data_IF_018206117173
#
_entry.id   IF_018206117173
#
_cell.length_a   1.000
_cell.length_b   1.000
_cell.length_c   1.000
_cell.angle_alpha   90.00
_cell.angle_beta   90.00
_cell.angle_gamma   90.00
#
_symmetry.space_group_name_H-M   'P 1'
#
loop_
_entity.id
_entity.type
_entity.pdbx_description
1 polymer ?
#
# COMPACT_ATOMS: atom_id res chain seq x y z
N UNK A 1 -47.10 -10.41 7.02
CA UNK A 1 -46.84 -11.43 7.68
C UNK A 1 -46.90 -12.97 6.85
N UNK A 2 -45.67 -13.91 6.98
CA UNK A 2 -45.19 -14.26 6.47
C UNK A 2 -44.25 -15.43 7.33
N UNK A 3 -44.81 -16.54 7.35
CA UNK A 3 -44.50 -17.71 8.47
C UNK A 3 -43.12 -18.42 8.23
N UNK A 4 -43.17 -18.79 9.51
CA UNK A 4 -42.04 -19.27 10.05
C UNK A 4 -41.89 -21.04 10.02
N UNK A 5 -41.50 -21.94 9.23
CA UNK A 5 -41.64 -23.30 9.73
C UNK A 5 -39.93 -23.81 9.83
N UNK A 6 -39.56 -24.37 10.83
CA UNK A 6 -38.67 -25.03 11.17
C UNK A 6 -38.94 -26.63 11.39
N UNK A 7 -38.00 -27.46 10.51
CA UNK A 7 -38.63 -29.27 11.25
C UNK A 7 -37.37 -29.65 11.23
N UNK A 8 -36.99 -29.94 12.62
CA UNK A 8 -35.76 -31.10 13.14
C UNK A 8 -35.98 -32.29 13.06
N UNK A 9 -34.87 -33.22 12.79
CA UNK A 9 -34.86 -34.76 13.44
C UNK A 9 -35.44 -35.71 13.00
N UNK A 10 -34.28 -36.69 12.32
CA UNK A 10 -34.10 -38.09 13.03
C UNK A 10 -32.98 -38.63 12.74
N UNK A 11 -32.33 -39.40 13.77
CA UNK A 11 -31.07 -39.63 14.06
C UNK A 11 -31.56 -41.70 13.16
N UNK A 12 -30.30 -42.31 12.65
CA UNK A 12 -30.47 -43.90 12.18
C UNK A 12 -28.24 -43.78 12.77
N UNK A 13 -28.25 -44.73 13.47
CA UNK A 13 -27.29 -45.08 13.87
C UNK A 13 -26.99 -46.54 13.09
N UNK A 14 -25.48 -46.58 12.35
CA UNK A 14 -24.95 -48.32 12.65
C UNK A 14 -23.59 -48.16 12.70
N UNK A 15 -22.50 -48.74 13.08
CA UNK A 15 -21.70 -49.12 13.19
C UNK A 15 -21.81 -50.78 13.71
N UNK A 16 -20.57 -51.35 13.86
CA UNK A 16 -19.22 -51.64 13.46
C UNK A 16 -18.64 -52.72 12.81
N UNK A 17 -17.81 -52.76 12.56
CA UNK A 17 -16.28 -53.79 12.83
C UNK A 17 -14.71 -53.41 12.43
N UNK A 18 -14.22 -53.64 12.95
CA UNK A 18 -12.59 -53.74 13.62
C UNK A 18 -11.66 -55.38 12.68
N UNK A 19 -10.86 -54.45 11.57
CA UNK A 19 -9.78 -55.68 11.70
C UNK A 19 -8.43 -54.90 11.46
N UNK A 20 -6.92 -55.22 12.90
CA UNK A 20 -6.27 -55.20 12.23
C UNK A 20 -5.42 -56.28 12.43
N UNK A 21 -4.35 -56.87 11.91
CA UNK A 21 -2.74 -57.28 12.38
C UNK A 21 -1.90 -56.69 11.11
N UNK A 22 -0.47 -57.25 11.43
CA UNK A 22 0.61 -57.12 12.52
C UNK A 22 1.37 -56.42 12.35
N UNK A 23 2.71 -56.71 13.00
CA UNK A 23 4.02 -56.82 12.88
C UNK A 23 4.95 -57.12 12.46
N UNK A 24 6.38 -57.28 12.31
CA UNK A 24 7.60 -57.79 11.97
C UNK A 24 8.47 -56.85 11.97
N UNK A 25 9.55 -57.77 11.80
CA UNK A 25 11.03 -57.42 12.71
C UNK A 25 12.25 -56.09 12.68
N UNK A 26 12.71 -56.13 13.96
CA UNK A 26 14.18 -55.31 14.19
C UNK A 26 15.21 -55.91 13.08
N UNK A 27 15.97 -55.12 12.66
CA UNK A 27 17.79 -55.75 12.19
C UNK A 27 18.41 -54.29 12.94
N UNK A 28 19.71 -55.31 13.39
CA UNK A 28 20.53 -54.42 14.44
C UNK A 28 21.74 -55.06 13.46
N UNK A 29 22.08 -53.17 13.29
CA UNK A 29 23.96 -53.45 12.83
C UNK A 29 24.83 -52.18 13.10
N UNK A 30 25.51 -52.16 15.00
CA UNK A 30 26.57 -52.14 14.49
C UNK A 30 27.08 -50.92 13.73
N UNK A 31 27.27 -49.83 14.89
CA UNK A 31 28.98 -48.97 15.28
C UNK A 31 30.20 -49.76 14.72
N UNK A 32 30.67 -48.82 13.69
CA UNK A 32 32.22 -49.00 13.48
C UNK A 32 32.53 -47.65 14.03
N UNK A 33 33.78 -47.51 14.77
CA UNK A 33 34.51 -46.56 15.57
C UNK A 33 35.76 -46.47 14.32
N UNK A 34 36.16 -45.28 13.63
CA UNK A 34 36.87 -45.16 13.55
C UNK A 34 37.54 -43.45 13.54
N UNK A 35 38.25 -43.64 14.70
CA UNK A 35 39.55 -42.69 15.15
C UNK A 35 40.30 -42.18 13.85
N UNK A 36 40.28 -40.77 13.61
CA UNK A 36 41.25 -39.77 12.78
C UNK A 36 41.00 -38.05 13.54
N UNK A 37 42.31 -38.33 14.47
CA UNK A 37 43.13 -36.93 14.63
C UNK A 37 42.55 -35.68 15.20
N UNK A 38 42.66 -35.04 16.66
CA UNK A 38 42.82 -34.22 16.99
C UNK A 38 43.63 -33.07 15.63
N UNK A 39 42.80 -32.02 15.56
CA UNK A 39 42.96 -30.93 14.63
C UNK A 39 42.63 -30.09 16.01
N UNK A 40 43.23 -28.72 16.63
CA UNK A 40 43.05 -27.95 17.36
C UNK A 40 42.53 -26.87 16.20
N UNK A 41 41.17 -26.30 17.26
CA UNK A 41 40.22 -25.30 16.49
C UNK A 41 39.85 -24.01 17.21
N UNK A 42 40.43 -23.21 17.05
CA UNK A 42 40.39 -22.46 17.97
C UNK A 42 39.04 -21.93 18.39
N UNK A 43 38.32 -21.36 19.52
CA UNK A 43 36.95 -21.05 20.47
C UNK A 43 37.21 -19.37 19.98
N UNK A 44 36.99 -18.78 18.47
CA UNK A 44 36.35 -17.66 18.31
C UNK A 44 36.06 -17.34 17.27
N UNK A 45 34.59 -17.54 16.94
CA UNK A 45 33.86 -16.33 15.73
C UNK A 45 32.57 -17.23 15.77
N UNK A 46 31.50 -17.25 16.24
CA UNK A 46 30.42 -17.41 16.47
C UNK A 46 29.64 -16.05 16.94
N UNK A 47 29.72 -14.98 16.77
CA UNK A 47 28.96 -14.05 16.95
C UNK A 47 28.09 -13.95 15.81
N UNK A 48 26.91 -14.10 16.10
CA UNK A 48 25.82 -14.37 15.22
C UNK A 48 25.63 -13.29 15.08
N UNK A 49 25.49 -12.66 13.56
CA UNK A 49 24.66 -11.01 13.29
C UNK A 49 23.26 -10.74 13.61
N UNK A 50 22.61 -11.69 14.32
CA UNK A 50 21.24 -10.43 14.86
C UNK A 50 21.02 -9.07 14.17
N UNK A 51 20.80 -9.22 12.51
CA UNK A 51 20.26 -8.45 11.69
C UNK A 51 19.35 -7.48 12.36
N UNK A 52 19.62 -6.52 13.54
CA UNK A 52 18.71 -5.78 14.06
C UNK A 52 17.65 -5.61 12.75
N UNK A 53 16.33 -5.67 12.53
CA UNK A 53 15.65 -5.42 11.85
C UNK A 53 15.13 -3.76 12.16
N UNK A 54 14.97 -2.97 11.30
CA UNK A 54 14.86 -1.47 12.08
C UNK A 54 13.06 -1.86 12.47
N UNK A 55 13.10 -1.17 13.61
CA UNK A 55 11.67 -0.72 14.37
C UNK A 55 10.68 -0.09 13.90
N UNK A 56 10.27 0.24 12.68
CA UNK A 56 9.63 1.65 12.47
C UNK A 56 7.82 1.55 13.45
N UNK A 57 7.54 0.86 14.34
CA UNK A 57 6.51 0.94 14.95
C UNK A 57 6.50 3.21 15.50
N UNK A 58 7.89 3.32 16.08
CA UNK A 58 7.52 4.66 16.31
C UNK A 58 7.06 5.55 15.50
N UNK A 59 8.22 5.38 14.10
CA UNK A 59 7.41 6.00 13.08
C UNK A 59 6.43 6.08 12.27
N UNK A 60 5.42 4.67 12.59
CA UNK A 60 4.47 4.99 12.06
C UNK A 60 2.98 5.86 13.12
N UNK A 61 3.70 5.87 14.44
CA UNK A 61 2.84 6.49 15.57
C UNK A 61 3.05 7.89 15.22
N UNK A 62 4.29 8.38 14.78
CA UNK A 62 4.48 9.90 14.38
C UNK A 62 3.48 10.17 13.37
N UNK A 63 3.57 9.10 12.39
CA UNK A 63 2.91 9.20 10.62
C UNK A 63 1.01 9.30 11.39
N UNK A 64 0.67 8.64 12.11
CA UNK A 64 -0.64 8.98 12.68
C UNK A 64 -1.03 10.31 13.43
N UNK A 65 0.23 11.04 14.31
CA UNK A 65 -0.06 12.41 15.35
C UNK A 65 0.34 13.77 13.89
N UNK A 66 0.93 12.97 12.80
CA UNK A 66 1.27 14.20 11.82
C UNK A 66 -0.52 14.29 10.52
N UNK A 67 -0.80 12.70 10.53
CA UNK A 67 -2.03 13.38 9.72
C UNK A 67 -3.33 13.37 10.68
N UNK A 68 -3.22 13.23 12.26
CA UNK A 68 -4.41 13.88 12.61
C UNK A 68 -4.34 15.55 12.64
N UNK A 69 -3.19 15.92 12.91
CA UNK A 69 -3.05 17.38 12.38
C UNK A 69 -3.21 17.48 11.25
N UNK A 70 -3.19 17.04 9.91
CA UNK A 70 -3.57 17.41 8.82
C UNK A 70 -4.68 17.89 8.86
N UNK A 71 -5.70 16.15 9.17
CA UNK A 71 -6.84 16.15 9.07
C UNK A 71 -7.28 17.09 9.69
N UNK A 72 -7.30 17.84 10.71
CA UNK A 72 -8.08 18.81 11.19
C UNK A 72 -7.66 19.86 10.68
N UNK A 73 -6.83 20.38 10.06
CA UNK A 73 -6.62 21.95 9.35
C UNK A 73 -7.13 21.47 7.86
N UNK A 74 -7.07 20.35 7.37
CA UNK A 74 -7.58 19.81 6.00
C UNK A 74 -9.40 20.27 5.80
N UNK A 75 -10.01 19.70 7.04
CA UNK A 75 -11.10 19.37 6.83
C UNK A 75 -11.69 21.20 7.49
N UNK A 76 -11.46 21.89 8.62
CA UNK A 76 -11.88 22.91 9.04
C UNK A 76 -11.94 23.75 7.51
N UNK A 77 -10.94 23.68 6.15
CA UNK A 77 -10.94 24.85 5.10
C UNK A 77 -12.19 23.70 4.08
N UNK A 78 -11.94 22.91 4.14
CA UNK A 78 -12.96 21.42 3.58
C UNK A 78 -14.39 22.12 3.03
N UNK A 79 -15.06 22.00 4.41
CA UNK A 79 -15.95 22.62 5.23
C UNK A 79 -16.33 24.00 4.96
N UNK A 80 -15.28 24.81 4.88
CA UNK A 80 -15.22 26.67 4.79
C UNK A 80 -15.88 26.74 3.27
N UNK A 81 -15.42 25.88 2.38
CA UNK A 81 -16.04 26.44 0.91
C UNK A 81 -17.00 26.71 0.76
N UNK A 82 -17.63 27.60 0.37
CA UNK A 82 -19.16 28.50 -0.04
C UNK A 82 -19.39 27.69 -1.63
N UNK A 83 -19.60 26.91 -2.02
CA UNK A 83 -20.48 25.95 -3.15
C UNK A 83 -20.99 26.55 -3.87
N UNK A 84 -20.14 27.84 -4.43
CA UNK A 84 -21.00 28.59 -5.88
C UNK A 84 -19.71 28.75 -6.78
N UNK A 85 -19.60 27.46 -7.31
CA UNK A 85 -19.33 26.98 -8.59
C UNK A 85 -19.80 27.50 -9.75
N UNK A 86 -19.83 28.73 -10.11
CA UNK A 86 -20.06 29.53 -11.26
C UNK A 86 -19.42 29.43 -12.72
N UNK A 87 -18.18 29.03 -12.36
CA UNK A 87 -16.78 28.52 -14.00
C UNK A 87 -16.11 27.70 -13.17
N UNK A 88 -15.05 27.76 -13.78
CA UNK A 88 -13.49 26.84 -13.18
C UNK A 88 -13.65 27.10 -11.90
N UNK A 89 -13.48 26.42 -11.19
CA UNK A 89 -13.17 27.06 -9.39
C UNK A 89 -11.93 27.79 -9.17
N UNK A 90 -11.62 28.48 -8.46
CA UNK A 90 -10.61 29.24 -8.32
C UNK A 90 -9.89 28.28 -6.75
N UNK A 91 -8.31 28.00 -7.33
CA UNK A 91 -7.60 27.00 -7.28
C UNK A 91 -6.61 27.96 -5.45
N UNK A 92 -6.67 28.99 -5.66
CA UNK A 92 -6.28 29.50 -4.54
C UNK A 92 -6.53 29.21 -3.14
N UNK A 93 -8.03 28.88 -2.71
CA UNK A 93 -8.29 28.48 -1.25
C UNK A 93 -7.69 27.16 -1.25
N UNK A 94 -7.38 26.13 -2.17
CA UNK A 94 -6.94 24.70 -2.06
C UNK A 94 -5.08 24.45 -2.12
N UNK A 95 -4.17 25.94 -2.54
CA UNK A 95 -3.35 25.57 -2.55
C UNK A 95 -2.82 26.44 -0.99
N UNK A 96 -3.67 27.42 -0.43
CA UNK A 96 -3.43 27.97 0.95
C UNK A 96 -3.78 26.68 2.31
N UNK A 97 -5.19 25.70 1.75
CA UNK A 97 -4.84 24.69 2.68
C UNK A 97 -4.10 23.46 2.89
N UNK A 98 -3.33 23.39 1.26
CA UNK A 98 -2.32 22.42 0.72
C UNK A 98 -1.18 22.54 2.22
N UNK A 99 -0.85 24.33 2.03
CA UNK A 99 0.54 24.71 2.43
C UNK A 99 0.21 24.85 4.16
N UNK A 100 -0.75 25.52 4.55
CA UNK A 100 -1.26 25.01 5.70
C UNK A 100 -0.71 23.63 6.33
N UNK A 101 -1.37 22.65 6.04
CA UNK A 101 -1.16 21.32 5.99
C UNK A 101 0.16 20.96 6.15
N UNK A 102 1.08 21.57 5.18
CA UNK A 102 2.66 21.12 5.08
C UNK A 102 3.45 21.81 6.21
N UNK A 103 2.89 22.97 6.12
CA UNK A 103 3.96 23.74 7.03
C UNK A 103 3.42 22.77 8.85
N UNK A 104 2.47 22.97 9.11
CA UNK A 104 2.13 22.00 10.39
C UNK A 104 2.64 20.79 10.55
N UNK A 105 2.41 20.19 9.02
CA UNK A 105 3.76 18.46 9.54
C UNK A 105 5.09 18.34 9.53
N UNK A 106 5.46 19.66 8.66
CA UNK A 106 7.09 19.84 8.46
C UNK A 106 7.09 20.25 9.95
N UNK A 107 6.29 21.44 10.50
CA UNK A 107 7.10 22.29 11.89
C UNK A 107 7.30 20.86 13.24
N UNK A 108 5.72 19.66 12.72
CA UNK A 108 6.09 18.27 13.76
C UNK A 108 7.15 18.01 13.61
N UNK A 109 7.50 17.41 12.48
CA UNK A 109 8.78 16.61 12.01
C UNK A 109 10.31 17.58 12.46
N UNK A 110 10.50 18.47 12.34
CA UNK A 110 11.45 19.31 12.50
C UNK A 110 11.91 19.23 14.24
N UNK A 111 10.80 18.87 15.29
CA UNK A 111 10.35 18.79 16.41
C UNK A 111 11.19 16.98 17.11
N UNK A 112 10.14 16.53 16.23
CA UNK A 112 10.22 14.99 16.17
C UNK A 112 12.05 14.22 15.68
N UNK A 113 12.07 14.33 14.63
CA UNK A 113 12.73 14.16 13.88
C UNK A 113 13.98 15.05 13.27
N UNK A 114 14.64 15.81 14.35
CA UNK A 114 15.32 17.16 13.70
C UNK A 114 16.18 16.65 12.31
N UNK A 115 16.94 15.06 12.23
CA UNK A 115 17.97 14.70 11.25
C UNK A 115 17.31 14.19 10.44
N UNK A 116 15.60 13.88 9.86
CA UNK A 116 15.25 13.60 9.13
C UNK A 116 14.96 14.40 8.03
N UNK A 117 15.53 14.06 6.84
CA UNK A 117 14.72 15.26 5.64
C UNK A 117 13.85 15.21 5.45
N UNK A 118 12.87 16.27 4.72
CA UNK A 118 11.72 16.25 4.30
C UNK A 118 11.39 16.92 3.05
N UNK A 119 10.20 16.16 1.63
CA UNK A 119 10.47 16.43 0.57
C UNK A 119 8.80 16.41 0.68
N UNK A 120 8.11 17.72 0.39
CA UNK A 120 6.55 17.81 0.25
C UNK A 120 6.63 18.60 -1.19
N UNK A 121 4.86 18.51 -1.45
CA UNK A 121 4.82 18.95 -3.08
C UNK A 121 4.99 20.71 -3.09
N UNK A 122 4.41 21.06 -1.21
CA UNK A 122 4.06 22.68 -1.75
C UNK A 122 5.44 23.25 -1.63
N UNK A 123 6.43 22.64 -0.86
CA UNK A 123 7.76 23.34 -0.31
C UNK A 123 9.04 22.58 -0.72
N UNK A 124 8.74 21.72 -1.40
CA UNK A 124 10.18 20.92 -2.44
C UNK A 124 10.40 20.23 -1.00
N UNK A 125 12.24 20.16 -1.18
CA UNK A 125 13.18 19.30 -0.15
C UNK A 125 13.64 20.30 0.86
N UNK A 126 14.18 19.82 2.14
CA UNK A 126 14.45 20.31 3.12
C UNK A 126 15.22 19.52 3.90
N UNK A 127 16.26 20.07 4.58
CA UNK A 127 17.33 18.70 5.44
C UNK A 127 18.02 18.11 4.25
N UNK A 128 18.72 17.07 5.19
CA UNK A 128 19.76 16.54 4.71
C UNK A 128 19.74 14.73 5.55
N UNK A 129 19.63 13.48 5.11
CA UNK A 129 19.98 12.56 6.01
C UNK A 129 19.46 11.76 5.23
N UNK A 130 19.79 10.11 6.10
CA UNK A 130 19.52 8.86 5.13
C UNK A 130 17.98 8.38 5.04
N UNK A 131 17.53 8.88 6.16
CA UNK A 131 16.24 8.80 6.13
C UNK A 131 14.97 10.39 5.52
N UNK A 132 13.96 10.25 4.97
CA UNK A 132 13.67 11.20 4.34
C UNK A 132 11.63 10.88 4.38
N UNK A 133 11.13 12.28 4.93
CA UNK A 133 9.56 12.37 4.74
C UNK A 133 8.95 12.49 3.44
N UNK A 134 7.92 11.88 2.88
CA UNK A 134 7.80 12.66 2.04
C UNK A 134 6.19 12.77 2.12
N UNK A 135 5.80 13.94 1.78
CA UNK A 135 4.14 14.53 2.07
C UNK A 135 3.65 15.08 1.00
N UNK A 136 2.33 14.24 0.93
CA UNK A 136 1.65 15.01 -0.39
C UNK A 136 -0.23 15.47 0.99
N UNK A 137 0.10 16.82 0.94
CA UNK A 137 -0.79 17.66 2.34
C UNK A 137 -2.37 17.15 1.48
N UNK A 138 -2.81 17.18 0.47
CA UNK A 138 -4.37 16.96 -0.03
C UNK A 138 -3.93 16.41 -1.98
N UNK A 139 -3.63 15.39 -1.47
CA UNK A 139 -3.83 14.29 -2.84
C UNK A 139 -5.35 14.36 -3.51
N UNK A 140 -5.91 14.72 -4.67
CA UNK A 140 -6.79 14.64 -4.86
C UNK A 140 -7.24 16.75 -5.14
N UNK A 141 -6.54 17.48 -5.26
CA UNK A 141 -6.98 19.01 -4.81
C UNK A 141 -8.24 19.48 -6.07
N UNK A 142 -8.59 18.62 -6.94
CA UNK A 142 -9.35 19.06 -7.56
C UNK A 142 -10.70 18.36 -7.49
N UNK A 143 -10.85 17.29 -6.64
CA UNK A 143 -12.01 16.86 -6.13
C UNK A 143 -12.56 17.67 -4.89
N UNK A 144 -11.21 17.82 -3.89
CA UNK A 144 -11.06 19.11 -3.09
C UNK A 144 -11.83 20.30 -3.38
N UNK A 145 -11.56 21.17 -4.40
CA UNK A 145 -12.31 22.39 -4.30
C UNK A 145 -13.60 22.26 -4.91
N UNK A 146 -14.02 20.87 -5.42
CA UNK A 146 -15.07 21.07 -5.66
C UNK A 146 -16.31 20.49 -4.40
N UNK A 147 -15.76 20.11 -3.44
CA UNK A 147 -16.44 19.22 -2.11
C UNK A 147 -16.53 17.77 -2.90
N UNK A 148 -15.93 17.30 -3.38
CA UNK A 148 -15.84 15.80 -3.85
C UNK A 148 -14.78 15.01 -2.48
N UNK A 149 -15.51 14.00 -2.10
CA UNK A 149 -14.97 13.95 -0.49
C UNK A 149 -13.77 12.66 -0.85
N UNK A 150 -13.80 12.57 -2.20
CA UNK A 150 -12.16 12.07 -2.64
C UNK A 150 -11.11 12.73 -2.62
N UNK A 151 -10.19 12.50 -1.33
CA UNK A 151 -9.08 13.27 -1.51
C UNK A 151 -8.14 12.90 -0.16
N UNK A 152 -6.86 13.03 0.52
CA UNK A 152 -6.41 12.09 1.30
C UNK A 152 -4.86 13.00 1.57
N UNK A 153 -4.49 12.90 2.84
CA UNK A 153 -2.98 13.28 3.24
C UNK A 153 -2.27 12.49 3.01
N UNK A 154 -1.28 12.56 1.66
CA UNK A 154 -0.28 11.09 2.01
C UNK A 154 1.22 11.43 2.90
N UNK A 155 1.69 10.40 3.30
CA UNK A 155 2.73 10.49 4.44
C UNK A 155 3.10 8.99 4.27
N UNK A 156 4.91 9.39 3.89
CA UNK A 156 5.51 8.32 3.98
C UNK A 156 7.10 8.60 4.47
N UNK A 157 7.15 7.53 5.12
CA UNK A 157 8.90 7.43 5.03
C UNK A 157 9.77 6.75 3.77
N UNK A 158 10.64 7.40 3.54
CA UNK A 158 11.62 6.50 2.99
C UNK A 158 12.77 6.59 3.29
N UNK A 159 13.90 5.46 3.41
CA UNK A 159 14.92 5.10 3.48
C UNK A 159 15.48 4.65 2.85
N UNK A 160 17.20 5.12 2.78
CA UNK A 160 18.25 4.55 2.44
C UNK A 160 18.64 2.82 2.04
N UNK A 161 18.24 2.16 1.11
CA UNK A 161 18.52 0.86 1.27
C UNK A 161 19.76 0.33 0.26
N UNK A 162 19.87 -0.83 0.35
CA UNK A 162 21.25 -1.09 -0.68
C UNK A 162 20.92 -1.34 -2.08
N UNK A 163 19.25 -1.47 -2.41
CA UNK A 163 18.98 -1.24 -3.83
C UNK A 163 18.42 0.38 -4.29
N UNK A 164 18.67 1.84 -3.30
CA UNK A 164 18.21 2.88 -3.62
C UNK A 164 17.50 3.58 -2.52
N UNK A 165 16.69 4.64 -2.13
CA UNK A 165 15.96 4.70 -1.52
C UNK A 165 14.30 4.18 -1.63
N UNK A 166 13.52 3.28 -0.21
CA UNK A 166 12.65 2.92 -0.66
C UNK A 166 11.73 3.44 0.56
N UNK A 167 10.25 3.35 0.48
CA UNK A 167 9.45 3.81 1.55
C UNK A 167 8.90 2.57 2.34
N UNK A 168 9.47 2.65 3.36
CA UNK A 168 8.93 2.00 4.97
C UNK A 168 7.98 2.25 5.68
N UNK A 169 7.51 3.51 5.85
CA UNK A 169 6.11 3.92 6.34
C UNK A 169 5.48 4.46 5.45
N UNK A 170 4.13 4.25 5.22
CA UNK A 170 3.22 4.87 4.76
C UNK A 170 1.75 5.07 5.25
N UNK A 171 1.40 6.05 5.24
CA UNK A 171 0.07 6.41 5.72
C UNK A 171 -0.85 7.08 4.52
N UNK A 172 -2.11 7.06 4.36
CA UNK A 172 -3.44 7.90 3.91
C UNK A 172 -4.38 8.11 4.80
N UNK A 173 -4.56 8.91 4.54
CA UNK A 173 -5.23 10.03 5.37
C UNK A 173 -6.74 10.65 4.47
N UNK A 174 -8.06 10.09 4.80
CA UNK A 174 -9.33 10.47 3.54
C UNK A 174 -9.99 10.97 4.81
N UNK A 175 -10.24 12.17 5.37
CA UNK A 175 -10.96 12.46 6.70
C UNK A 175 -12.57 12.44 6.13
N UNK A 176 -12.52 13.28 4.65
CA UNK A 176 -14.07 13.55 4.43
C UNK A 176 -14.50 11.99 4.01
N UNK A 177 -13.95 10.97 3.93
CA UNK A 177 -14.50 9.40 3.84
C UNK A 177 -14.54 9.17 5.15
N UNK A 178 -14.16 9.48 6.05
CA UNK A 178 -13.72 8.57 7.48
C UNK A 178 -13.21 7.41 7.33
N UNK A 179 -11.57 7.73 5.90
CA UNK A 179 -11.00 6.18 6.24
C UNK A 179 -9.76 7.03 6.14
N UNK A 180 -8.64 5.72 7.16
CA UNK A 180 -7.61 5.74 6.89
C UNK A 180 -6.37 4.58 6.62
N UNK A 181 -5.52 4.29 6.04
CA UNK A 181 -4.57 3.27 5.81
C UNK A 181 -2.95 3.58 6.29
N UNK A 182 -2.61 2.46 6.47
CA UNK A 182 -1.14 2.69 6.85
C UNK A 182 -0.58 0.82 6.77
N UNK A 183 0.76 1.21 6.72
CA UNK A 183 1.57 0.49 6.55
C UNK A 183 2.91 0.73 6.93
N UNK A 184 3.83 -0.22 7.54
CA UNK A 184 4.93 -0.12 7.58
C UNK A 184 5.54 -1.48 7.43
N UNK A 185 6.76 -1.61 7.35
CA UNK A 185 7.64 -2.42 6.80
C UNK A 185 7.69 -3.78 7.83
N UNK A 186 7.43 -4.83 7.35
CA UNK A 186 7.42 -6.03 7.72
C UNK A 186 6.26 -6.28 9.42
N UNK A 187 5.56 -5.19 9.19
CA UNK A 187 4.62 -4.99 10.01
C UNK A 187 3.76 -5.10 9.74
N UNK A 188 2.76 -5.32 8.29
CA UNK A 188 1.57 -5.11 7.34
C UNK A 188 0.80 -3.94 7.51
N UNK A 189 0.18 -4.36 6.39
CA UNK A 189 -0.63 -3.26 6.14
C UNK A 189 -2.44 -3.10 6.89
N UNK A 190 -2.82 -2.04 6.64
CA UNK A 190 -3.87 -2.53 7.68
C UNK A 190 -5.16 -0.84 7.47
N UNK A 191 -6.22 -0.69 7.71
CA UNK A 191 -7.62 0.10 7.58
C UNK A 191 -7.93 0.51 8.99
N UNK A 192 -8.50 1.26 9.47
CA UNK A 192 -9.71 1.79 10.13
C UNK A 192 -9.66 3.18 11.05
N UNK A 193 -10.53 3.08 11.91
CA UNK A 193 -10.00 4.88 12.82
C UNK A 193 -9.23 4.85 13.55
N UNK A 194 -8.80 3.50 14.25
CA UNK A 194 -7.75 3.80 15.30
C UNK A 194 -6.70 2.40 15.25
N UNK A 195 -5.22 2.80 15.96
CA UNK A 195 -4.54 1.34 16.12
C UNK A 195 -5.24 0.43 16.89
N UNK A 196 -6.12 0.62 17.87
CA UNK A 196 -6.68 -0.47 18.02
C UNK A 196 -7.91 -1.31 17.75
N UNK A 197 -8.49 -0.24 16.56
CA UNK A 197 -9.70 -1.02 16.14
C UNK A 197 -9.19 -0.80 14.22
N UNK A 198 -7.77 -1.61 14.10
CA UNK A 198 -7.61 -1.75 12.92
C UNK A 198 -8.12 -3.48 12.34
N UNK A 199 -8.29 -2.58 10.96
CA UNK A 199 -8.49 -4.53 9.85
C UNK A 199 -6.90 -4.17 8.98
N UNK A 200 -6.60 -6.21 9.33
CA UNK A 200 -5.53 -6.33 8.74
C UNK A 200 -6.01 -5.99 6.84
N UNK A 201 -5.16 -5.76 6.53
CA UNK A 201 -5.24 -5.79 4.91
C UNK A 201 -4.75 -6.78 3.91
N UNK A 202 -5.41 -7.17 3.13
CA UNK A 202 -4.97 -8.55 2.30
C UNK A 202 -5.47 -8.06 0.41
N UNK A 203 -4.67 -7.94 -0.77
CA UNK A 203 -5.08 -7.79 -1.31
C UNK A 203 -6.19 -9.44 -1.96
N UNK A 204 -6.24 -8.81 -3.10
CA UNK A 204 -7.32 -10.04 -4.03
C UNK A 204 -6.82 -11.48 -4.24
N UNK A 205 -7.62 -12.13 -4.96
CA UNK A 205 -6.48 -13.89 -5.14
C UNK A 205 -7.15 -13.80 -6.55
N UNK A 206 -7.84 -12.86 -7.60
CA UNK A 206 -8.14 -12.49 -8.89
C UNK A 206 -7.04 -13.09 -9.75
N UNK A 207 -6.87 -14.27 -10.17
CA UNK A 207 -5.77 -14.90 -11.46
C UNK A 207 -6.22 -14.63 -12.61
N UNK A 208 -7.05 -14.15 -13.45
CA UNK A 208 -7.32 -13.93 -14.78
C UNK A 208 -7.88 -12.44 -14.87
N UNK A 209 -7.13 -12.08 -16.29
CA UNK A 209 -7.60 -10.54 -16.18
C UNK A 209 -9.34 -10.82 -16.72
N UNK A 210 -9.10 -11.40 -16.99
CA UNK A 210 -11.21 -11.44 -17.38
C UNK A 210 -11.82 -11.21 -16.00
N UNK A 211 -11.27 -11.55 -15.14
CA UNK A 211 -12.09 -11.86 -14.09
C UNK A 211 -12.16 -10.55 -13.22
N UNK A 212 -10.74 -9.24 -13.64
CA UNK A 212 -10.48 -8.83 -12.79
C UNK A 212 -11.92 -6.99 -12.77
N UNK A 213 -11.22 -6.53 -11.82
CA UNK A 213 -11.88 -5.14 -11.38
C UNK A 213 -10.56 -4.51 -12.01
N UNK A 214 -10.68 -3.10 -12.71
CA UNK A 214 -9.86 -2.51 -12.86
C UNK A 214 -10.18 -0.64 -12.94
N UNK A 215 -9.12 -0.15 -11.86
CA UNK A 215 -9.41 1.29 -11.50
C UNK A 215 -8.21 2.62 -12.19
N UNK A 216 -8.78 3.17 -12.13
CA UNK A 216 -7.96 4.05 -13.18
C UNK A 216 -8.39 6.18 -12.81
N UNK A 217 -7.91 6.97 -13.21
CA UNK A 217 -7.82 8.51 -12.87
C UNK A 217 -8.78 9.03 -14.03
N UNK A 218 -8.21 9.03 -15.17
CA UNK A 218 -8.10 9.57 -16.61
C UNK A 218 -7.44 9.35 -17.76
N UNK A 219 -8.72 9.44 -18.40
CA UNK A 219 -8.03 8.84 -20.01
C UNK A 219 -6.82 9.81 -20.71
N UNK A 220 -6.61 11.09 -20.40
CA UNK A 220 -5.82 12.23 -21.39
C UNK A 220 -4.71 11.78 -20.84
N UNK A 221 -4.12 11.48 -19.69
CA UNK A 221 -2.60 11.01 -19.69
C UNK A 221 -2.33 10.02 -20.59
N UNK A 222 -3.19 9.33 -20.73
CA UNK A 222 -2.55 7.75 -21.42
C UNK A 222 -2.56 8.52 -22.82
N UNK A 223 -3.47 8.87 -23.44
CA UNK A 223 -3.31 9.51 -24.68
C UNK A 223 -1.89 10.66 -25.14
N UNK A 224 -1.68 11.30 -24.22
CA UNK A 224 -0.67 11.94 -23.80
C UNK A 224 0.66 11.22 -24.37
N UNK A 225 0.64 9.92 -23.69
CA UNK A 225 2.02 9.17 -23.19
C UNK A 225 1.56 8.04 -24.25
N UNK A 226 0.93 8.28 -25.69
CA UNK A 226 0.89 6.85 -26.60
C UNK A 226 0.60 5.53 -26.10
N UNK A 227 -0.26 5.78 -24.71
CA UNK A 227 -0.82 4.62 -24.25
C UNK A 227 -2.03 3.90 -23.91
N UNK A 228 -2.92 4.87 -25.06
CA UNK A 228 -4.22 5.11 -25.14
C UNK A 228 -4.65 3.54 -25.18
N UNK A 229 -4.69 3.28 -26.63
CA UNK A 229 -4.60 1.50 -26.85
C UNK A 229 -4.68 0.36 -26.21
N UNK A 230 -3.37 0.70 -25.33
CA UNK A 230 -3.48 -0.45 -24.78
C UNK A 230 -4.31 -0.23 -23.59
N UNK A 231 -4.24 1.17 -22.78
CA UNK A 231 -5.24 1.28 -21.97
C UNK A 231 -6.79 0.64 -22.17
N UNK A 232 -7.01 1.01 -23.22
CA UNK A 232 -8.87 0.55 -24.13
C UNK A 232 -8.38 -0.73 -23.87
N UNK A 233 -7.65 -1.74 -24.37
CA UNK A 233 -7.71 -3.13 -24.77
C UNK A 233 -7.72 -3.83 -23.34
N UNK A 234 -6.65 -3.28 -22.00
CA UNK A 234 -6.92 -3.81 -20.81
C UNK A 234 -8.67 -3.59 -20.55
N UNK A 235 -8.77 -2.54 -21.07
CA UNK A 235 -10.18 -1.89 -20.08
C UNK A 235 -11.45 -2.77 -20.94
N UNK A 236 -11.00 -3.50 -22.16
CA UNK A 236 -12.36 -3.79 -22.27
C UNK A 236 -12.34 -5.29 -21.98
N UNK A 237 -10.74 -6.20 -22.18
CA UNK A 237 -10.31 -7.47 -21.53
C UNK A 237 -11.07 -7.38 -19.77
N UNK A 238 -11.03 -6.21 -19.11
CA UNK A 238 -11.66 -6.28 -17.70
C UNK A 238 -12.69 -7.20 -17.64
N UNK A 239 -13.07 -7.55 -16.50
CA UNK A 239 -14.70 -7.81 -15.86
C UNK A 239 -15.37 -6.23 -15.64
N UNK A 240 -14.58 -6.04 -15.02
CA UNK A 240 -14.93 -4.13 -14.46
C UNK A 240 -13.90 -3.31 -14.57
N UNK A 241 -14.29 -1.90 -14.98
CA UNK A 241 -13.55 -0.52 -14.86
C UNK A 241 -14.40 0.48 -14.27
N UNK A 242 -13.57 1.12 -13.64
CA UNK A 242 -13.95 2.45 -12.91
C UNK A 242 -12.96 3.48 -12.48
N UNK A 243 -13.52 4.59 -13.14
CA UNK A 243 -12.32 5.97 -12.71
C UNK A 243 -12.49 6.54 -11.10
N UNK A 244 -12.41 5.39 -10.17
CA UNK A 244 -12.38 6.75 -8.72
C UNK A 244 -11.43 7.61 -8.35
N UNK A 245 -10.06 7.66 -9.23
CA UNK A 245 -9.12 8.61 -9.15
C UNK A 245 -8.37 8.38 -7.71
N UNK A 246 -7.08 9.20 -8.01
CA UNK A 246 -5.85 9.81 -7.14
C UNK A 246 -5.86 8.48 -6.34
N UNK A 247 -5.55 8.89 -4.85
CA UNK A 247 -4.65 7.69 -4.05
C UNK A 247 -5.76 6.30 -4.31
N UNK A 248 -7.25 6.83 -3.91
CA UNK A 248 -7.79 5.84 -4.03
C UNK A 248 -8.10 4.41 -4.44
N UNK A 249 -7.75 4.29 -5.50
CA UNK A 249 -7.51 3.01 -6.52
C UNK A 249 -6.62 1.90 -5.84
N UNK A 250 -5.52 2.45 -4.85
CA UNK A 250 -4.19 1.82 -4.34
C UNK A 250 -4.64 1.43 -3.68
N UNK A 251 -5.71 2.25 -2.64
CA UNK A 251 -5.91 1.52 -1.37
C UNK A 251 -7.10 0.69 -1.50
N UNK A 252 -8.07 0.76 -2.58
CA UNK A 252 -8.81 -0.66 -2.95
C UNK A 252 -8.03 -1.76 -3.25
N UNK A 253 -6.87 -1.41 -3.72
CA UNK A 253 -6.14 -2.88 -4.48
C UNK A 253 -5.76 -3.23 -2.80
N UNK A 254 -5.12 -2.94 -2.57
CA UNK A 254 -4.11 -3.19 -1.29
C UNK A 254 -5.40 -3.84 -0.15
N UNK A 255 -7.03 -3.59 0.06
CA UNK A 255 -8.12 -3.78 0.84
C UNK A 255 -8.49 -5.44 -0.53
N UNK A 256 -8.36 -5.12 -1.56
CA UNK A 256 -8.62 -6.72 -2.42
C UNK A 256 -9.78 -5.82 -2.44
N UNK A 257 -10.36 -5.06 -3.15
CA UNK A 257 -11.97 -4.79 -3.63
C UNK A 257 -11.52 -4.48 -4.94
N UNK A 258 -10.59 -3.87 -5.02
CA UNK A 258 -9.68 -3.94 -7.13
C UNK A 258 -8.47 -4.57 -6.77
N UNK A 259 -8.30 -5.13 -8.45
CA UNK A 259 -7.65 -6.45 -8.42
C UNK A 259 -6.38 -5.37 -9.09
N UNK A 260 -6.54 -4.24 -9.95
CA UNK A 260 -5.25 -3.78 -10.66
C UNK A 260 -5.96 -2.29 -10.39
N UNK A 261 -4.71 -1.38 -10.64
CA UNK A 261 -4.26 -0.03 -11.17
C UNK A 261 -3.53 0.71 -11.56
N UNK A 262 -3.33 1.61 -12.14
CA UNK A 262 -2.61 2.18 -13.11
C UNK A 262 -3.02 3.68 -13.19
N UNK A 263 -1.93 4.61 -13.55
CA UNK A 263 -1.43 6.12 -13.94
C UNK A 263 -0.43 6.16 -14.33
N UNK A 264 -0.52 6.83 -15.43
CA UNK A 264 0.54 7.05 -16.56
C UNK A 264 1.82 8.27 -16.37
N UNK A 265 1.19 9.26 -15.29
CA UNK A 265 1.37 10.18 -14.46
C UNK A 265 1.42 10.43 -13.51
N UNK A 266 2.45 10.44 -12.28
CA UNK A 266 2.20 11.30 -11.10
C UNK A 266 3.72 11.35 -10.26
N UNK A 267 3.65 11.70 -8.81
CA UNK A 267 4.77 12.94 -8.64
C UNK A 267 5.12 11.63 -7.36
N UNK A 268 6.45 11.56 -6.66
CA UNK A 268 7.34 10.54 -5.44
C UNK A 268 6.10 10.73 -4.52
N UNK A 269 5.60 11.91 -4.50
CA UNK A 269 4.68 12.25 -2.83
C UNK A 269 3.27 11.33 -2.83
N UNK A 270 2.90 11.36 -4.41
CA UNK A 270 1.46 10.67 -4.82
C UNK A 270 1.42 9.30 -4.34
N UNK A 271 3.04 8.60 -4.70
CA UNK A 271 3.68 7.39 -5.12
C UNK A 271 4.01 6.94 -3.66
N UNK A 272 4.64 7.13 -2.87
CA UNK A 272 5.29 6.72 -1.74
C UNK A 272 4.70 6.06 -0.48
N UNK A 273 3.33 6.69 -0.15
CA UNK A 273 3.16 6.12 0.77
C UNK A 273 2.12 4.70 0.20
N UNK A 274 1.39 5.20 -0.97
CA UNK A 274 0.58 3.96 -1.68
C UNK A 274 1.66 2.74 -1.88
N UNK A 275 3.05 2.45 -2.23
CA UNK A 275 3.54 1.84 -2.55
C UNK A 275 3.90 0.73 -1.62
N UNK A 276 4.03 1.61 -0.49
CA UNK A 276 4.15 0.27 0.98
C UNK A 276 3.01 -0.22 1.38
N UNK A 277 1.77 0.48 1.25
CA UNK A 277 0.88 0.14 1.53
C UNK A 277 0.26 -1.05 0.80
N UNK A 278 0.51 -0.98 -0.29
CA UNK A 278 0.14 -1.94 -1.02
C UNK A 278 0.93 -3.06 -1.46
N UNK A 279 2.20 -2.76 -0.96
CA UNK A 279 3.39 -4.02 -0.85
C UNK A 279 3.40 -5.11 0.41
N UNK A 280 2.86 -3.84 1.57
CA UNK A 280 2.85 -4.88 2.71
C UNK A 280 1.21 -5.65 2.92
N UNK A 281 0.19 -4.93 1.93
CA UNK A 281 -1.06 -6.14 1.72
C UNK A 281 -0.55 -7.09 1.52
N UNK A 282 0.57 -7.56 0.54
CA UNK A 282 0.85 -8.64 -0.26
C UNK A 282 0.51 -8.37 -1.63
N UNK A 283 0.11 -7.07 -2.30
CA UNK A 283 0.35 -6.95 -3.67
C UNK A 283 1.59 -6.56 -4.20
N UNK A 284 1.20 -5.99 -5.07
CA UNK A 284 2.91 -5.25 -6.17
C UNK A 284 2.85 -4.19 -6.79
N UNK A 285 3.64 -3.08 -6.49
CA UNK A 285 3.83 -1.79 -6.85
C UNK A 285 5.06 -1.59 -7.76
N UNK A 286 5.16 -0.90 -8.84
CA UNK A 286 5.90 -0.76 -10.00
C UNK A 286 5.67 0.44 -10.66
N UNK A 287 6.22 1.33 -11.41
CA UNK A 287 6.55 1.71 -12.64
C UNK A 287 6.08 0.92 -13.93
N UNK A 288 5.44 1.75 -14.82
CA UNK A 288 4.99 1.11 -16.05
C UNK A 288 6.34 0.47 -16.69
N UNK A 289 7.44 0.88 -16.34
CA UNK A 289 8.36 -0.13 -16.41
C UNK A 289 8.56 -1.22 -15.85
N UNK A 290 8.04 -1.34 -14.96
CA UNK A 290 8.34 -2.96 -14.34
C UNK A 290 9.17 -2.34 -13.05
N UNK A 291 9.86 -1.31 -13.15
CA UNK A 291 10.70 -1.17 -11.64
C UNK A 291 10.18 -0.87 -11.00
N UNK A 292 10.47 -1.82 -9.66
CA UNK A 292 9.82 -1.71 -8.57
C UNK A 292 9.98 0.00 -7.60
N UNK A 293 8.66 -0.33 -6.84
CA UNK A 293 8.57 0.79 -6.33
C UNK A 293 8.10 2.09 -6.56
N UNK A 294 8.11 2.94 -5.90
CA UNK A 294 7.49 4.66 -6.45
C UNK A 294 8.92 5.49 -7.17
N UNK A 295 9.47 4.88 -8.21
CA UNK A 295 10.28 5.65 -9.29
C UNK A 295 10.41 6.63 -10.25
N UNK A 296 9.20 5.86 -10.77
CA UNK A 296 9.11 6.20 -12.30
C UNK A 296 8.59 6.97 -12.67
N UNK A 297 8.14 7.91 -11.98
CA UNK A 297 6.67 8.83 -12.81
C UNK A 297 5.61 8.72 -13.19
N UNK A 298 5.06 7.21 -12.91
CA UNK A 298 4.16 6.53 -12.87
C UNK A 298 3.94 5.51 -12.31
N UNK A 299 2.92 4.85 -12.25
CA UNK A 299 2.95 3.53 -11.56
C UNK A 299 1.39 2.54 -11.69
N UNK A 300 1.70 1.55 -11.66
CA UNK A 300 0.41 0.32 -12.31
C UNK A 300 0.99 -0.75 -10.50
N UNK A 301 -0.19 -1.05 -9.77
CA UNK A 301 -0.51 -1.85 -8.53
C UNK A 301 -1.50 -3.47 -8.87
N UNK A 302 -0.75 -4.20 -8.18
CA UNK A 302 -1.94 -5.31 -8.72
C UNK A 302 -1.97 -5.87 -7.29
N UNK A 303 -2.78 -6.75 -6.98
CA UNK A 303 -2.55 -8.49 -6.23
C UNK A 303 -1.41 -9.03 -6.01
N UNK A 304 -0.90 -8.69 -7.15
CA UNK A 304 0.57 -9.36 -7.49
C UNK A 304 0.34 -10.54 -8.77
N UNK A 305 -0.94 -11.53 -8.64
CA UNK A 305 -1.08 -12.22 -9.39
C UNK A 305 -0.93 -11.67 -10.64
N UNK A 306 -2.03 -10.29 -11.00
CA UNK A 306 -2.38 -9.85 -12.37
C UNK A 306 -1.22 -8.82 -12.99
N UNK A 307 0.09 -8.83 -12.35
CA UNK A 307 1.15 -7.56 -12.50
C UNK A 307 1.37 -7.93 -13.53
N UNK A 308 1.89 -8.87 -14.20
CA UNK A 308 2.61 -9.08 -15.28
C UNK A 308 1.64 -9.38 -16.81
N UNK A 309 0.04 -9.62 -16.30
CA UNK A 309 -0.82 -9.55 -17.46
C UNK A 309 -1.34 -7.42 -17.46
N UNK A 310 -1.12 -6.87 -16.52
CA UNK A 310 -1.43 -5.50 -16.61
C UNK A 310 -0.14 -4.80 -17.44
N UNK A 311 1.11 -5.01 -17.30
CA UNK A 311 2.21 -4.48 -17.32
C UNK A 311 1.97 -4.97 -19.27
N UNK A 312 1.34 -6.07 -19.63
CA UNK A 312 1.75 -6.19 -20.95
C UNK A 312 0.85 -5.32 -21.53
N UNK A 313 -0.15 -5.06 -21.21
CA UNK A 313 -0.91 -3.76 -21.89
C UNK A 313 -0.37 -2.10 -21.83
N UNK A 314 0.32 -2.13 -20.78
CA UNK A 314 0.24 -0.55 -20.48
C UNK A 314 1.62 -0.71 -20.03
N UNK A 315 2.58 -0.99 -20.00
CA UNK A 315 4.11 -1.29 -19.93
C UNK A 315 4.56 -0.77 -21.14
N UNK A 316 6.15 -0.31 -20.27
CA UNK A 316 6.58 0.00 -21.62
C UNK A 316 7.25 -1.13 -22.43
N UNK A 317 7.11 -1.19 -24.05
CA UNK A 317 7.98 -2.02 -24.28
C UNK A 317 9.02 -2.60 -23.64
N UNK A 318 9.11 -3.90 -23.69
CA UNK A 318 10.65 -4.34 -23.42
C UNK A 318 11.21 -4.39 -24.91
N UNK A 319 12.31 -4.25 -25.34
CA UNK A 319 12.80 -4.19 -26.67
C UNK A 319 13.99 -4.77 -26.68
#
# INVERSE_FOLDING_TARGET
MVQITELTHRQGLSRPTADTPRAGPADDSRETTRRTRHGHVDPAYTSGYCSHMPDYHDDLRLAHVLADAADAATMERFKALDLKVETKPDMTPVTEADKSAEELIRGQLQRARPRDAVLGEEFGSEGSGPRRWIIDPIDGTKNYVRGVPVWATLIALMERGEGGDRPVVGLVSAPALNRRWWAAEGLGAFTGRSLTSATRLQTSQVARIQDASFAYSSLSGWEERDKLSGFLDLSRDCWRTRAYGDFWPYMMVAEGTVDICAEPELSLWDMAACAVIVQEAGGRYTGLDGRPGPHSGNAAASNGLLHEDLLSYVGDNRG
#
